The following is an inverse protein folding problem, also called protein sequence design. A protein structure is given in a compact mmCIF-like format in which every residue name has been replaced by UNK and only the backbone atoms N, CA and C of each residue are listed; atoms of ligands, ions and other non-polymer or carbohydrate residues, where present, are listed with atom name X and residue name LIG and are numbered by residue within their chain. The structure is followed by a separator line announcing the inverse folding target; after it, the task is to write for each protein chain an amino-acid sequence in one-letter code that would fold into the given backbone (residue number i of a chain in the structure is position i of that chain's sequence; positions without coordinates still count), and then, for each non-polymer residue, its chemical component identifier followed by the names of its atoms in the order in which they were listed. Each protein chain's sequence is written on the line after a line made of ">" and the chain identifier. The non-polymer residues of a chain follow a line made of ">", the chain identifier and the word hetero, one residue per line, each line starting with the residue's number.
data_IF_675376251380
#
_entry.id   IF_675376251380
#
_cell.length_a   1.000
_cell.length_b   1.000
_cell.length_c   1.000
_cell.angle_alpha   90.00
_cell.angle_beta   90.00
_cell.angle_gamma   90.00
#
_symmetry.space_group_name_H-M   'P 1'
#
loop_
_entity.id
_entity.type
_entity.pdbx_description
1 polymer ?
#
# COMPACT_ATOMS: atom_id res chain seq x y z
N UNK A 1 -16.22 -5.15 -6.33
CA UNK A 1 -14.93 -5.56 -7.06
C UNK A 1 -14.94 -7.25 -6.22
N UNK A 2 -14.39 -8.08 -6.31
CA UNK A 2 -14.39 -9.52 -5.41
C UNK A 2 -13.16 -9.04 -4.15
N UNK A 3 -13.16 -9.57 -3.64
CA UNK A 3 -11.94 -9.84 -2.10
C UNK A 3 -10.92 -10.18 -2.63
N UNK A 4 -10.91 -11.30 -3.15
CA UNK A 4 -9.38 -11.77 -4.08
C UNK A 4 -8.90 -10.93 -5.33
N UNK A 5 -9.66 -10.10 -6.00
CA UNK A 5 -9.42 -9.51 -6.82
C UNK A 5 -8.35 -8.54 -6.11
N UNK A 6 -9.21 -7.38 -4.73
CA UNK A 6 -8.91 -6.17 -4.09
C UNK A 6 -7.06 -7.22 -3.36
N UNK A 7 -7.29 -7.96 -3.19
CA UNK A 7 -6.19 -8.66 -2.55
C UNK A 7 -4.61 -8.81 -3.60
N UNK A 8 -5.67 -9.77 -4.27
CA UNK A 8 -4.57 -9.79 -5.73
C UNK A 8 -3.76 -8.30 -6.19
N UNK A 9 -4.75 -6.99 -6.34
CA UNK A 9 -4.18 -5.34 -6.57
C UNK A 9 -2.89 -5.73 -5.41
N UNK A 10 -3.76 -5.61 -4.72
CA UNK A 10 -2.79 -5.24 -2.80
C UNK A 10 -1.56 -5.49 -3.07
N UNK A 11 -1.55 -6.68 -3.49
CA UNK A 11 -0.15 -8.12 -3.37
C UNK A 11 0.73 -7.39 -4.08
N UNK A 12 0.20 -7.00 -5.81
CA UNK A 12 0.93 -6.42 -6.70
C UNK A 12 1.33 -5.17 -7.29
N UNK A 13 0.95 -4.09 -6.76
CA UNK A 13 1.31 -2.86 -5.97
C UNK A 13 2.62 -2.84 -6.07
N UNK A 14 2.71 -1.66 -6.53
CA UNK A 14 4.49 -1.22 -6.17
C UNK A 14 3.74 0.00 -5.00
N UNK A 15 4.86 0.14 -4.20
CA UNK A 15 4.41 1.19 -2.84
C UNK A 15 5.58 2.31 -2.47
N UNK A 16 5.84 3.07 -1.89
CA UNK A 16 7.22 4.09 -1.68
C UNK A 16 8.37 3.16 -0.68
N UNK A 17 9.02 4.28 -0.42
CA UNK A 17 9.83 3.68 0.21
C UNK A 17 10.19 2.73 1.27
N UNK A 18 8.89 2.88 2.32
CA UNK A 18 9.21 2.41 3.66
C UNK A 18 8.21 1.33 3.82
N UNK A 19 7.66 0.84 2.49
CA UNK A 19 5.95 -0.41 2.14
C UNK A 19 7.62 -1.09 1.94
N UNK A 20 7.55 -2.61 2.64
CA UNK A 20 7.96 -3.56 2.14
C UNK A 20 6.75 -5.05 1.90
N UNK A 21 7.28 -5.74 0.83
CA UNK A 21 6.23 -7.02 0.47
C UNK A 21 7.29 -8.22 1.04
N UNK A 22 6.87 -8.47 1.73
CA UNK A 22 7.82 -10.15 1.81
C UNK A 22 7.15 -11.43 1.69
N UNK A 23 7.70 -12.48 0.73
CA UNK A 23 6.67 -13.68 0.04
C UNK A 23 6.43 -13.35 -1.39
N UNK A 24 5.49 -14.08 -1.60
CA UNK A 24 4.67 -14.31 -3.06
C UNK A 24 3.20 -15.01 -2.93
N UNK A 25 2.15 -13.86 -2.61
CA UNK A 25 1.10 -14.78 -2.68
C UNK A 25 0.65 -16.01 -3.40
N UNK A 26 0.89 -15.83 -4.81
CA UNK A 26 0.98 -16.51 -5.70
C UNK A 26 2.03 -18.50 -5.76
N UNK A 27 2.93 -18.03 -5.20
CA UNK A 27 3.50 -18.93 -4.76
C UNK A 27 3.90 -19.50 -3.79
N UNK A 28 4.27 -18.69 -2.74
CA UNK A 28 4.33 -18.91 -1.18
C UNK A 28 2.99 -18.44 -0.13
N UNK A 29 2.87 -19.72 0.41
CA UNK A 29 1.49 -19.40 0.94
C UNK A 29 1.95 -18.40 2.48
N UNK A 30 3.03 -17.85 2.73
CA UNK A 30 3.44 -16.95 3.48
C UNK A 30 3.52 -15.44 2.93
N UNK A 31 2.74 -14.74 2.98
CA UNK A 31 2.90 -12.98 2.78
C UNK A 31 2.70 -12.15 3.74
N UNK A 32 3.82 -11.13 3.49
CA UNK A 32 3.88 -9.80 4.45
C UNK A 32 3.60 -8.50 3.83
N UNK A 33 3.16 -7.62 4.17
CA UNK A 33 2.98 -5.87 3.63
C UNK A 33 3.35 -5.44 5.17
N UNK A 34 4.28 -5.04 5.00
CA UNK A 34 5.18 -4.25 6.53
C UNK A 34 5.06 -2.42 6.05
N UNK A 35 4.77 -1.68 6.56
CA UNK A 35 5.21 -0.48 7.02
C UNK A 35 6.06 -0.05 7.84
N UNK A 36 7.38 0.03 7.62
CA UNK A 36 8.52 0.13 8.88
C UNK A 36 8.56 1.47 9.55
N UNK A 37 7.33 2.59 9.18
CA UNK A 37 7.69 3.31 10.22
C UNK A 37 6.51 3.37 11.13
N UNK A 38 5.83 2.96 10.44
CA UNK A 38 4.41 2.52 11.70
C UNK A 38 4.55 1.31 12.27
N UNK A 39 5.04 0.80 11.61
CA UNK A 39 5.03 -0.73 12.22
C UNK A 39 3.47 -1.35 12.08
N UNK A 40 2.78 -0.87 11.05
CA UNK A 40 1.57 -1.30 10.56
C UNK A 40 1.98 -2.33 9.86
N UNK A 41 1.62 -3.57 10.01
CA UNK A 41 1.40 -5.11 8.95
C UNK A 41 0.20 -5.71 8.96
N UNK A 42 0.32 -6.24 7.52
CA UNK A 42 -0.31 -7.13 7.03
C UNK A 42 -0.09 -8.35 6.77
N UNK A 43 -0.36 -9.92 7.38
CA UNK A 43 0.08 -11.04 7.17
C UNK A 43 -0.76 -12.33 6.26
N UNK A 44 -0.76 -12.71 5.29
CA UNK A 44 -1.26 -13.72 4.96
C UNK A 44 -0.39 -14.97 5.37
N UNK A 45 -1.05 -16.26 5.60
CA UNK A 45 -0.39 -17.29 6.07
C UNK A 45 -1.07 -18.47 5.55
N UNK A 46 -0.63 -19.71 4.43
CA UNK A 46 -1.51 -20.41 4.50
C UNK A 46 -2.71 -20.41 3.59
N UNK A 47 -3.07 -19.01 3.48
CA UNK A 47 -4.32 -18.78 2.48
C UNK A 47 -5.80 -18.77 3.45
N UNK A 48 -5.74 -19.22 4.59
CA UNK A 48 -6.47 -19.10 5.54
C UNK A 48 -6.38 -18.03 6.63
N UNK A 49 -4.93 -17.89 7.20
CA UNK A 49 -4.69 -16.74 7.96
C UNK A 49 -4.86 -15.31 7.68
N UNK A 50 -5.63 -14.48 7.91
CA UNK A 50 -5.00 -13.29 7.74
C UNK A 50 -5.09 -12.38 9.00
N UNK A 51 -4.16 -11.41 8.90
CA UNK A 51 -4.27 -10.51 10.12
C UNK A 51 -3.47 -8.97 9.57
N UNK A 52 -4.24 -8.03 10.30
CA UNK A 52 -3.71 -6.88 9.90
C UNK A 52 -3.51 -6.35 11.21
N UNK A 53 -2.53 -5.70 11.66
CA UNK A 53 -1.58 -4.88 13.07
C UNK A 53 -1.78 -3.56 12.42
N UNK A 54 -2.59 -2.82 13.31
CA UNK A 54 -2.04 -1.17 12.81
C UNK A 54 -1.22 -1.12 13.54
N UNK A 55 -1.23 0.84 13.53
CA UNK A 55 0.04 1.62 14.30
C UNK A 55 -0.08 1.63 15.66
N UNK A 56 -1.52 1.36 16.60
CA UNK A 56 -1.76 1.42 17.65
C UNK A 56 -1.42 -0.01 18.34
N UNK A 57 -0.82 -0.83 17.78
CA UNK A 57 -0.22 -2.27 17.57
C UNK A 57 -1.39 -3.18 17.91
N UNK A 58 -3.01 -2.79 17.40
CA UNK A 58 -4.13 -3.63 17.77
C UNK A 58 -4.03 -4.48 16.43
N UNK A 59 -4.61 -5.50 16.57
CA UNK A 59 -4.41 -6.69 15.75
C UNK A 59 -6.09 -7.02 15.41
N UNK A 60 -6.28 -7.32 13.86
CA UNK A 60 -7.20 -7.91 13.74
C UNK A 60 -7.00 -9.35 12.81
N UNK A 61 -7.73 -10.36 13.22
CA UNK A 61 -7.47 -11.42 12.52
C UNK A 61 -8.33 -12.55 12.17
N UNK A 62 -8.52 -13.28 11.17
CA UNK A 62 -9.24 -14.38 10.88
C UNK A 62 -9.61 -15.41 12.17
N UNK A 63 -10.52 -15.94 12.05
CA UNK A 63 -10.65 -16.81 13.85
C UNK A 63 -9.74 -17.88 13.61
N UNK A 64 -8.78 -18.05 14.45
CA UNK A 64 -8.04 -19.30 14.09
C UNK A 64 -8.88 -20.86 15.21
N UNK A 65 -8.27 -21.67 15.08
CA UNK A 65 -8.91 -22.78 15.81
C UNK A 65 -8.81 -23.14 17.20
N UNK A 66 -7.83 -21.88 17.32
CA UNK A 66 -7.58 -21.89 19.13
C UNK A 66 -6.21 -20.87 19.36
N UNK A 67 -6.51 -20.31 20.33
CA UNK A 67 -5.66 -19.11 20.54
C UNK A 67 -5.26 -19.72 22.36
N UNK A 68 -3.69 -18.81 22.79
CA UNK A 68 -3.12 -19.38 24.18
C UNK A 68 -3.05 -18.00 24.36
N UNK A 69 -3.69 -17.74 25.65
CA UNK A 69 -3.80 -16.46 26.38
C UNK A 69 -3.16 -16.49 27.95
N UNK A 70 -2.42 -15.75 27.99
CA UNK A 70 -2.08 -15.87 29.56
C UNK A 70 -1.78 -17.35 29.94
N UNK A 71 -1.61 -18.24 29.24
CA UNK A 71 -1.28 -19.74 29.55
C UNK A 71 -2.84 -20.69 29.68
N UNK A 72 -3.60 -19.96 29.23
CA UNK A 72 -5.68 -20.57 29.18
C UNK A 72 -5.52 -20.33 27.17
N UNK A 73 -6.61 -21.46 27.26
CA UNK A 73 -6.93 -22.10 25.72
C UNK A 73 -7.81 -21.30 25.35
N UNK A 74 -8.47 -20.78 24.53
CA UNK A 74 -9.50 -20.00 24.18
C UNK A 74 -9.72 -20.76 22.75
N UNK A 75 -11.87 -20.37 22.77
CA UNK A 75 -12.05 -21.15 21.08
C UNK A 75 -12.64 -19.69 20.94
N UNK A 76 -11.94 -18.84 20.55
CA UNK A 76 -12.72 -17.43 19.45
C UNK A 76 -13.65 -17.36 18.61
N UNK A 77 -14.80 -17.03 18.54
CA UNK A 77 -15.57 -16.75 17.80
C UNK A 77 -15.67 -15.48 17.31
N UNK A 78 -16.16 -15.25 16.03
CA UNK A 78 -16.61 -14.40 15.39
C UNK A 78 -17.03 -13.11 16.34
N UNK A 79 -16.14 -11.74 16.04
CA UNK A 79 -16.26 -10.62 16.80
C UNK A 79 -15.52 -10.77 18.40
N UNK A 80 -15.11 -11.95 19.18
CA UNK A 80 -14.46 -11.72 20.11
C UNK A 80 -13.46 -10.70 19.52
N UNK A 81 -12.91 -10.26 21.39
CA UNK A 81 -11.52 -9.68 21.36
C UNK A 81 -11.45 -9.91 22.56
N UNK A 82 -9.99 -10.45 22.47
CA UNK A 82 -8.94 -10.32 23.64
C UNK A 82 -8.12 -9.12 23.90
N UNK A 83 -8.01 -8.58 24.94
CA UNK A 83 -7.29 -7.32 25.49
C UNK A 83 -5.87 -8.27 26.67
N UNK A 84 -4.85 -7.68 25.76
CA UNK A 84 -3.72 -8.54 26.41
C UNK A 84 -2.88 -7.71 27.79
N UNK A 85 -2.22 -7.77 28.79
CA UNK A 85 -1.84 -7.41 29.87
C UNK A 85 -1.34 -5.72 29.11
N UNK A 86 -0.68 -5.46 28.40
CA UNK A 86 -0.06 -4.64 28.05
C UNK A 86 -1.10 -3.31 27.12
N UNK A 87 -2.07 -4.12 27.18
CA UNK A 87 -3.72 -2.79 26.66
C UNK A 87 -3.73 -3.24 25.31
N UNK A 88 -2.47 -4.28 24.09
CA UNK A 88 -2.98 -4.83 23.18
C UNK A 88 -4.39 -5.27 22.78
N UNK A 89 -5.03 -5.17 21.92
CA UNK A 89 -6.57 -5.64 21.51
C UNK A 89 -6.54 -6.65 20.50
N UNK A 90 -6.42 -7.81 20.66
CA UNK A 90 -6.76 -8.77 19.19
C UNK A 90 -8.18 -9.21 19.29
N UNK A 91 -8.63 -8.58 17.80
CA UNK A 91 -9.97 -8.60 17.80
C UNK A 91 -10.02 -10.31 16.39
N UNK A 92 -10.90 -10.96 16.67
CA UNK A 92 -10.98 -11.98 15.48
C UNK A 92 -12.48 -11.84 14.49
N UNK A 93 -12.08 -11.22 13.47
CA UNK A 93 -13.14 -10.66 12.45
C UNK A 93 -13.57 -11.62 10.79
N UNK A 94 -13.80 -11.74 10.12
CA UNK A 94 -13.95 -12.10 8.58
C UNK A 94 -12.35 -11.75 7.73
N UNK A 95 -12.32 -12.72 6.78
CA UNK A 95 -11.15 -12.28 6.18
C UNK A 95 -11.52 -11.22 4.90
N UNK A 96 -12.44 -11.11 4.70
CA UNK A 96 -12.79 -9.73 4.52
C UNK A 96 -12.67 -8.50 4.86
N UNK A 97 -13.33 -8.39 6.48
CA UNK A 97 -12.90 -7.14 6.67
C UNK A 97 -11.10 -6.57 7.06
N UNK A 98 -10.72 -8.00 7.37
CA UNK A 98 -9.16 -7.78 7.60
C UNK A 98 -8.26 -7.22 6.62
N UNK A 99 -8.67 -7.73 4.85
CA UNK A 99 -8.52 -7.74 3.59
C UNK A 99 -8.72 -5.77 3.74
N UNK A 100 -10.10 -5.60 3.98
CA UNK A 100 -10.39 -4.10 3.50
C UNK A 100 -9.84 -3.00 4.70
N UNK A 101 -9.45 -3.97 5.77
CA UNK A 101 -8.33 -2.52 6.53
C UNK A 101 -7.27 -2.50 6.13
N UNK A 102 -6.63 -4.07 5.44
CA UNK A 102 -5.24 -3.79 4.73
C UNK A 102 -5.19 -2.90 3.95
N UNK A 103 -5.86 -2.68 2.67
CA UNK A 103 -6.51 -2.03 1.28
C UNK A 103 -6.58 -0.93 1.90
N UNK A 104 -7.53 -0.25 2.69
CA UNK A 104 -7.67 1.07 2.86
C UNK A 104 -6.57 1.78 3.85
N UNK A 105 -5.69 0.70 4.45
CA UNK A 105 -4.42 1.14 5.16
C UNK A 105 -3.50 1.15 4.06
N UNK A 106 -2.57 0.65 3.06
CA UNK A 106 -1.53 0.75 1.76
C UNK A 106 -1.89 0.93 0.69
N UNK A 107 -3.05 1.24 0.34
CA UNK A 107 -3.49 2.00 -0.95
C UNK A 107 -3.19 3.29 -0.82
N UNK A 108 -3.27 3.73 0.40
CA UNK A 108 -2.10 5.44 0.47
C UNK A 108 -0.82 5.57 -0.14
N UNK A 109 -0.14 4.89 -0.38
CA UNK A 109 1.09 4.41 -0.25
C UNK A 109 1.19 3.60 -1.48
N UNK A 110 0.49 3.53 -2.18
CA UNK A 110 1.02 3.29 -4.07
C UNK A 110 0.97 4.60 -4.51
N UNK A 111 2.52 4.07 -5.31
CA UNK A 111 2.96 4.73 -6.37
C UNK A 111 2.05 4.80 -7.60
N UNK A 112 0.86 5.66 -7.97
CA UNK A 112 0.80 5.34 -9.46
C UNK A 112 1.33 5.67 -10.46
N UNK A 113 2.71 6.19 -10.56
CA UNK A 113 3.85 6.16 -11.67
C UNK A 113 4.84 5.76 -10.72
N UNK A 114 5.29 4.20 -10.53
CA UNK A 114 6.42 3.79 -9.76
C UNK A 114 7.75 3.29 -10.69
N UNK A 115 8.64 3.88 -10.77
CA UNK A 115 9.69 4.13 -11.62
C UNK A 115 9.84 4.55 -12.29
N UNK A 116 8.75 5.98 -12.90
CA UNK A 116 8.97 6.91 -13.49
C UNK A 116 9.46 8.38 -12.61
N UNK A 117 10.88 8.73 -13.12
CA UNK A 117 11.20 10.24 -12.67
C UNK A 117 10.99 11.06 -13.64
N UNK A 118 9.72 12.01 -13.23
CA UNK A 118 9.78 13.50 -13.88
C UNK A 118 10.75 14.33 -13.60
N UNK A 119 11.28 14.42 -14.81
CA UNK A 119 12.03 16.06 -14.74
C UNK A 119 11.54 17.20 -15.43
N UNK A 120 11.58 18.26 -14.34
CA UNK A 120 10.58 19.08 -15.13
C UNK A 120 12.02 19.98 -15.94
N UNK A 121 12.28 20.54 -16.92
CA UNK A 121 13.35 21.69 -17.02
C UNK A 121 12.15 22.82 -17.70
N UNK A 122 11.75 24.13 -16.71
CA UNK A 122 10.99 25.29 -17.01
C UNK A 122 12.09 26.15 -17.78
N UNK A 123 12.01 26.77 -18.75
CA UNK A 123 12.71 27.87 -19.44
C UNK A 123 11.37 29.19 -19.74
N UNK A 124 11.84 30.10 -19.20
CA UNK A 124 11.26 31.21 -18.89
C UNK A 124 12.11 32.21 -20.30
N UNK A 125 11.16 32.49 -21.27
CA UNK A 125 11.27 33.74 -22.51
C UNK A 125 11.12 34.54 -22.33
N UNK A 126 11.36 35.50 -22.37
CA UNK A 126 11.04 37.44 -22.70
C UNK A 126 11.39 38.14 -23.77
N UNK A 127 10.03 38.38 -24.61
CA UNK A 127 10.58 39.16 -25.73
C UNK A 127 9.63 40.41 -25.90
N UNK A 128 10.34 41.30 -26.60
CA UNK A 128 9.36 42.70 -25.96
C UNK A 128 8.69 43.00 -28.38
N UNK A 129 7.65 43.15 -28.28
CA UNK A 129 6.65 43.18 -29.71
C UNK A 129 6.21 44.43 -29.47
N UNK A 130 6.35 45.58 -30.04
CA UNK A 130 5.74 46.67 -30.41
C UNK A 130 5.55 47.63 -28.91
N UNK A 131 6.84 47.64 -28.09
CA UNK A 131 6.58 47.92 -26.59
C UNK A 131 5.45 47.19 -26.10
N UNK A 132 5.25 46.45 -25.97
CA UNK A 132 4.88 45.15 -25.08
C UNK A 132 5.32 43.90 -24.88
N UNK A 133 5.67 43.77 -23.34
CA UNK A 133 6.43 42.92 -23.01
C UNK A 133 5.44 41.54 -22.89
N UNK A 134 6.23 40.33 -23.83
CA UNK A 134 5.43 39.12 -23.92
C UNK A 134 6.57 38.09 -22.65
N UNK A 135 5.74 37.13 -22.03
CA UNK A 135 6.47 36.34 -21.12
C UNK A 135 5.90 34.70 -22.00
N UNK A 136 7.07 34.02 -22.08
CA UNK A 136 6.62 32.46 -22.10
C UNK A 136 7.33 31.43 -21.33
N UNK A 137 6.41 30.59 -21.09
CA UNK A 137 6.87 29.55 -20.15
C UNK A 137 7.20 28.50 -21.12
N UNK A 138 8.14 28.08 -21.69
CA UNK A 138 8.40 26.53 -22.35
C UNK A 138 8.43 25.45 -20.94
N UNK A 139 7.83 24.47 -20.72
CA UNK A 139 7.72 23.25 -19.98
C UNK A 139 7.93 21.74 -20.68
N UNK A 140 9.43 21.68 -20.70
CA UNK A 140 10.02 20.21 -20.62
C UNK A 140 9.43 19.25 -20.04
N UNK A 141 8.71 18.45 -20.63
CA UNK A 141 8.37 17.17 -19.57
C UNK A 141 8.52 16.13 -19.78
N UNK A 142 9.72 15.71 -19.18
CA UNK A 142 10.45 14.58 -19.47
C UNK A 142 10.10 13.17 -18.52
N UNK A 143 9.58 11.78 -19.05
CA UNK A 143 9.78 10.47 -18.32
C UNK A 143 10.55 9.77 -18.72
N UNK A 144 11.11 9.15 -17.34
CA UNK A 144 12.37 8.41 -17.89
C UNK A 144 11.58 7.11 -16.47
N UNK A 145 11.68 5.68 -17.19
CA UNK A 145 11.12 4.61 -16.45
C UNK A 145 12.56 3.79 -16.26
N UNK A 146 12.48 3.01 -14.95
CA UNK A 146 13.21 1.76 -14.68
C UNK A 146 12.57 0.57 -15.24
N UNK A 147 11.89 0.15 -16.17
CA UNK A 147 11.05 -0.15 -16.47
C UNK A 147 11.40 -0.96 -17.78
N UNK A 148 11.34 0.03 -18.35
CA UNK A 148 10.96 0.53 -20.06
C UNK A 148 12.38 1.57 -20.44
N UNK A 149 12.84 1.27 -21.47
CA UNK A 149 13.87 1.91 -21.86
C UNK A 149 13.70 3.22 -22.87
N UNK A 150 12.55 3.70 -23.33
CA UNK A 150 12.17 4.91 -24.10
C UNK A 150 10.66 4.48 -23.14
N UNK A 151 10.13 6.07 -23.62
CA UNK A 151 8.41 5.71 -23.36
C UNK A 151 7.95 6.85 -24.37
N UNK A 152 6.82 6.81 -25.94
CA UNK A 152 6.49 7.30 -26.28
C UNK A 152 5.50 8.25 -25.26
N UNK A 153 5.66 9.28 -25.19
CA UNK A 153 5.05 10.06 -24.64
C UNK A 153 4.36 11.17 -25.20
N UNK A 154 2.91 11.49 -26.12
CA UNK A 154 2.81 13.24 -26.66
C UNK A 154 2.03 13.82 -25.24
N UNK A 155 2.80 14.84 -25.13
CA UNK A 155 1.94 15.82 -24.34
C UNK A 155 1.31 17.30 -25.41
N UNK A 156 -0.30 17.00 -25.54
CA UNK A 156 -0.67 18.16 -26.52
C UNK A 156 -0.98 19.69 -25.13
N UNK A 157 -0.35 20.45 -24.81
CA UNK A 157 -0.95 21.46 -24.05
C UNK A 157 -1.84 22.89 -24.56
N UNK A 158 -2.57 23.43 -24.63
CA UNK A 158 -3.12 24.68 -24.89
C UNK A 158 -2.39 25.34 -24.12
#
# INVERSE_FOLDING_TARGET
>A
MQTKDKLIKLLTQKYNSHITIYGNYEKNKNTLLLDSNSETLFTIQDDFLFSFKDKDHNSWSTIPKEVYVNGTKIYPNLGDSITRSDGVKHCFTTKENVIEMAVSYFEKFIIPYYGLKVNWRVCHFQEMINGTKYSYKLSEIKFKSSSYKEIEAYISSN
#
